data_IF_084980538883
#
_entry.id   IF_084980538883
#
_cell.length_a   1.000
_cell.length_b   1.000
_cell.length_c   1.000
_cell.angle_alpha   90.00
_cell.angle_beta   90.00
_cell.angle_gamma   90.00
#
_symmetry.space_group_name_H-M   'P 1'
#
loop_
_entity.id
_entity.type
_entity.pdbx_description
1 polymer ?
#
# COMPACT_ATOMS: atom_id res chain seq x y z
N UNK A 1 -22.04 12.75 -4.41
CA UNK A 1 -20.70 11.77 -3.40
C UNK A 1 -20.37 12.30 -1.88
N UNK A 2 -21.24 12.26 -1.18
CA UNK A 2 -21.63 12.67 0.54
C UNK A 2 -21.70 11.89 1.15
N UNK A 3 -22.24 10.80 1.45
CA UNK A 3 -22.40 9.40 1.40
C UNK A 3 -20.94 8.42 1.73
N UNK A 4 -20.09 8.53 2.26
CA UNK A 4 -18.94 7.72 1.98
C UNK A 4 -19.05 6.45 2.37
N UNK A 5 -19.98 6.35 3.00
CA UNK A 5 -20.48 4.83 3.26
C UNK A 5 -21.14 3.86 1.98
N UNK A 6 -21.17 4.91 1.35
CA UNK A 6 -22.45 4.17 0.42
C UNK A 6 -22.12 3.29 -0.53
N UNK A 7 -20.85 3.01 -0.83
CA UNK A 7 -19.93 2.30 -1.33
C UNK A 7 -20.08 0.48 -0.67
N UNK A 8 -19.89 0.70 0.87
CA UNK A 8 -19.62 -0.48 1.68
C UNK A 8 -21.08 -0.94 2.07
N UNK A 9 -21.94 0.33 1.81
CA UNK A 9 -23.65 -0.39 2.41
C UNK A 9 -23.81 -1.01 0.88
N UNK A 10 -23.87 -0.45 -0.29
CA UNK A 10 -24.19 -1.60 -1.50
C UNK A 10 -23.60 -2.55 -1.48
N UNK A 11 -22.25 -2.78 -1.70
CA UNK A 11 -21.76 -4.38 -1.61
C UNK A 11 -22.29 -5.13 -0.14
N UNK A 12 -23.05 -5.02 0.91
CA UNK A 12 -23.40 -5.43 2.26
C UNK A 12 -25.14 -5.34 2.01
N UNK A 13 -26.05 -5.09 0.68
CA UNK A 13 -26.90 -5.09 0.46
C UNK A 13 -26.82 -5.90 -0.49
N UNK A 14 -26.20 -5.93 -1.89
CA UNK A 14 -25.87 -6.52 -2.41
C UNK A 14 -26.09 -8.09 -2.47
N UNK A 15 -25.09 -8.37 -1.78
CA UNK A 15 -24.71 -9.86 -1.33
C UNK A 15 -25.00 -10.20 -0.06
N UNK A 16 -26.15 -9.55 0.72
CA UNK A 16 -26.51 -10.03 2.01
C UNK A 16 -25.75 -9.70 3.06
N UNK A 17 -25.07 -9.77 3.18
CA UNK A 17 -23.83 -9.16 4.50
C UNK A 17 -23.87 -8.74 5.74
N UNK A 18 -24.54 -9.62 6.50
CA UNK A 18 -24.30 -9.08 7.64
C UNK A 18 -23.38 -8.88 8.92
N UNK A 19 -22.28 -8.80 8.56
CA UNK A 19 -21.41 -8.85 9.94
C UNK A 19 -21.10 -7.14 9.52
N UNK A 20 -19.45 -6.34 10.32
CA UNK A 20 -19.70 -5.17 10.78
C UNK A 20 -19.12 -4.85 8.95
N UNK A 21 -19.91 -3.61 8.83
CA UNK A 21 -20.35 -2.85 7.56
C UNK A 21 -19.34 -1.59 7.71
N UNK A 22 -18.54 -0.82 7.19
CA UNK A 22 -18.26 0.59 7.44
C UNK A 22 -17.03 1.04 6.67
N UNK A 23 -16.93 2.35 6.52
CA UNK A 23 -16.11 2.90 5.78
C UNK A 23 -14.16 3.40 6.43
N UNK A 24 -13.15 2.92 5.77
CA UNK A 24 -11.95 3.93 6.58
C UNK A 24 -11.77 5.27 5.85
N UNK A 25 -11.50 6.62 6.13
CA UNK A 25 -11.20 7.81 5.83
C UNK A 25 -9.59 8.07 6.56
N UNK A 26 -8.67 7.73 5.76
CA UNK A 26 -7.14 8.13 6.46
C UNK A 26 -6.35 8.69 5.57
N UNK A 27 -6.97 9.35 4.22
CA UNK A 27 -6.34 9.69 2.71
C UNK A 27 -6.04 8.22 2.43
N UNK A 28 -4.50 9.06 1.67
CA UNK A 28 -4.35 7.99 0.66
C UNK A 28 -3.79 6.41 1.52
N UNK A 29 -3.78 6.20 2.84
CA UNK A 29 -3.41 4.96 3.56
C UNK A 29 -5.34 4.37 4.19
N UNK A 30 -6.16 5.09 3.66
CA UNK A 30 -7.71 4.21 3.74
C UNK A 30 -7.78 2.78 3.47
N UNK A 31 -7.78 2.69 2.41
CA UNK A 31 -7.86 0.63 1.73
C UNK A 31 -6.30 0.15 2.69
N UNK A 32 -5.17 0.25 3.23
CA UNK A 32 -4.54 -0.32 4.03
C UNK A 32 -5.33 -0.29 5.83
N UNK A 33 -5.20 0.74 5.98
CA UNK A 33 -6.06 0.80 6.89
C UNK A 33 -7.33 -0.02 7.24
N UNK A 34 -8.35 0.02 6.15
CA UNK A 34 -9.75 -0.81 6.10
C UNK A 34 -9.22 -2.64 6.33
N UNK A 35 -8.13 -2.94 5.46
CA UNK A 35 -7.51 -4.23 5.15
C UNK A 35 -6.93 -4.78 6.81
N UNK A 36 -5.98 -3.86 7.47
CA UNK A 36 -5.70 -3.85 8.49
C UNK A 36 -6.69 -4.06 9.17
N UNK A 37 -7.62 -3.58 9.97
CA UNK A 37 -9.20 -3.97 10.38
C UNK A 37 -9.84 -4.88 10.40
N UNK A 38 -9.80 -5.12 9.06
CA UNK A 38 -10.62 -6.82 8.14
C UNK A 38 -9.61 -7.93 9.03
N UNK A 39 -7.88 -7.69 8.54
CA UNK A 39 -7.64 -8.59 8.96
C UNK A 39 -7.45 -8.83 11.08
N UNK A 40 -7.49 -7.77 11.43
CA UNK A 40 -7.61 -7.65 13.29
C UNK A 40 -9.40 -8.33 13.75
N UNK A 41 -10.15 -8.09 12.67
CA UNK A 41 -11.65 -9.05 12.82
C UNK A 41 -11.42 -10.06 12.29
N UNK A 42 -11.10 -10.38 11.52
CA UNK A 42 -10.68 -12.10 11.31
C UNK A 42 -9.95 -13.21 12.52
N UNK A 43 -9.00 -12.29 12.64
CA UNK A 43 -7.71 -12.38 13.74
C UNK A 43 -7.88 -12.79 14.81
N UNK A 44 -9.12 -11.79 15.48
CA UNK A 44 -9.87 -12.03 16.72
C UNK A 44 -10.87 -13.07 16.96
N UNK A 45 -11.57 -13.72 15.78
CA UNK A 45 -12.54 -14.42 15.52
C UNK A 45 -13.89 -13.83 15.36
N UNK A 46 -14.05 -12.24 15.47
CA UNK A 46 -14.97 -11.16 15.33
C UNK A 46 -15.78 -12.06 13.93
N UNK A 47 -15.06 -11.83 13.02
CA UNK A 47 -15.95 -12.64 11.71
C UNK A 47 -15.08 -13.48 11.18
N UNK A 48 -15.69 -14.42 10.60
CA UNK A 48 -14.40 -15.53 9.92
C UNK A 48 -14.01 -15.09 8.65
N UNK A 49 -14.60 -14.67 7.71
CA UNK A 49 -14.81 -13.47 6.93
C UNK A 49 -14.98 -12.10 6.69
N UNK A 50 -14.02 -11.60 5.76
CA UNK A 50 -14.24 -9.98 5.71
C UNK A 50 -13.85 -9.68 4.52
N UNK A 51 -15.30 -9.39 3.68
CA UNK A 51 -14.49 -8.29 2.83
C UNK A 51 -14.29 -6.81 2.83
N UNK A 52 -12.66 -6.68 2.12
CA UNK A 52 -11.91 -5.63 2.21
C UNK A 52 -11.52 -5.14 1.39
N UNK A 53 -11.25 -3.50 1.25
CA UNK A 53 -10.20 -2.69 0.31
C UNK A 53 -10.46 -1.59 -0.01
N UNK A 54 -10.46 -0.86 -0.96
CA UNK A 54 -10.33 0.48 -1.56
C UNK A 54 -11.48 0.69 -2.63
N UNK A 55 -11.83 2.32 -2.68
CA UNK A 55 -12.13 1.99 -4.22
C UNK A 55 -12.12 3.48 -4.04
N UNK A 56 -12.02 4.51 -5.13
CA UNK A 56 -11.64 5.89 -5.59
C UNK A 56 -11.90 6.26 -7.28
N UNK A 57 -12.48 7.34 -7.03
CA UNK A 57 -13.48 7.92 -8.41
C UNK A 57 -13.29 9.34 -8.26
N UNK A 58 -12.18 10.37 -8.09
CA UNK A 58 -12.23 11.74 -8.16
C UNK A 58 -11.54 12.31 -9.52
N UNK A 59 -11.56 11.61 -10.55
CA UNK A 59 -11.09 12.24 -11.87
C UNK A 59 -12.40 13.34 -12.36
N UNK A 60 -12.41 14.17 -11.65
CA UNK A 60 -13.13 15.60 -11.90
C UNK A 60 -12.81 16.91 -11.36
N UNK A 61 -13.40 17.62 -11.97
CA UNK A 61 -12.60 18.96 -12.24
C UNK A 61 -12.36 19.98 -10.61
N UNK A 62 -13.21 19.37 -9.86
CA UNK A 62 -12.98 20.06 -8.73
C UNK A 62 -11.72 18.55 -7.68
N UNK A 63 -12.22 17.50 -8.07
CA UNK A 63 -11.10 16.48 -7.68
C UNK A 63 -9.99 16.97 -8.11
N UNK A 64 -9.61 17.29 -9.22
CA UNK A 64 -7.98 17.71 -9.69
C UNK A 64 -7.08 18.84 -9.40
N UNK A 65 -8.37 19.50 -9.70
CA UNK A 65 -8.28 21.32 -8.88
C UNK A 65 -7.33 21.13 -7.80
N UNK A 66 -8.17 20.50 -6.46
CA UNK A 66 -7.83 20.75 -5.34
C UNK A 66 -6.37 20.16 -5.02
N UNK A 67 -5.91 19.00 -5.57
CA UNK A 67 -4.60 18.59 -5.45
C UNK A 67 -3.43 19.40 -6.05
N UNK A 68 -4.08 19.61 -7.10
CA UNK A 68 -3.00 21.15 -8.44
C UNK A 68 -2.77 22.27 -7.50
N UNK A 69 -3.94 22.95 -6.17
CA UNK A 69 -3.76 23.83 -5.68
C UNK A 69 -2.51 23.38 -3.99
N UNK A 70 -2.42 21.86 -3.81
CA UNK A 70 -1.55 21.50 -2.72
C UNK A 70 -0.12 21.58 -3.81
N UNK A 71 0.21 21.75 -4.57
CA UNK A 71 1.61 21.09 -5.75
C UNK A 71 2.07 20.55 -5.84
N UNK A 72 1.54 19.01 -5.30
CA UNK A 72 1.75 18.03 -5.39
C UNK A 72 1.82 16.99 -6.94
N UNK A 73 1.18 17.72 -7.82
CA UNK A 73 1.05 16.77 -9.31
C UNK A 73 2.03 17.48 -10.33
N UNK A 74 2.36 16.56 -10.57
CA UNK A 74 3.07 16.31 -12.08
C UNK A 74 1.94 16.88 -12.95
N UNK A 75 3.11 17.00 -14.59
CA UNK A 75 2.65 17.68 -15.40
C UNK A 75 2.37 16.54 -15.95
N UNK A 76 3.10 15.59 -16.16
CA UNK A 76 2.51 14.43 -17.43
C UNK A 76 3.04 12.98 -16.28
N UNK A 77 3.46 12.18 -15.38
CA UNK A 77 3.25 10.85 -14.52
C UNK A 77 4.02 11.29 -13.71
N UNK A 78 3.64 10.01 -12.87
CA UNK A 78 4.60 9.66 -11.68
C UNK A 78 5.55 9.23 -11.39
N UNK A 79 6.82 9.37 -11.51
CA UNK A 79 8.12 8.95 -11.45
C UNK A 79 8.33 8.30 -10.59
N UNK A 80 8.26 7.59 -9.05
CA UNK A 80 8.68 7.33 -7.74
C UNK A 80 10.23 6.81 -8.08
N UNK A 81 11.37 7.64 -7.13
CA UNK A 81 12.30 7.35 -6.98
C UNK A 81 13.75 7.57 -7.89
N UNK A 82 12.70 8.43 -9.07
CA UNK A 82 13.35 8.68 -10.15
C UNK A 82 14.22 10.34 -9.92
N UNK A 83 15.36 10.70 -10.32
CA UNK A 83 15.78 12.05 -9.85
C UNK A 83 15.21 13.11 -10.72
N UNK A 84 14.43 12.97 -12.10
CA UNK A 84 13.58 14.36 -12.26
C UNK A 84 11.83 13.99 -11.91
N UNK A 85 11.60 13.13 -10.99
CA UNK A 85 10.41 13.30 -10.16
C UNK A 85 9.68 14.36 -9.94
N UNK A 86 9.09 15.14 -10.07
CA UNK A 86 8.11 16.58 -9.94
C UNK A 86 6.85 16.28 -9.10
N UNK A 87 6.24 15.41 -8.95
CA UNK A 87 4.43 15.17 -8.70
C UNK A 87 4.52 14.08 -9.17
N UNK A 88 3.03 13.61 -7.97
CA UNK A 88 2.08 12.71 -8.83
C UNK A 88 1.03 12.90 -9.72
N UNK A 89 0.54 12.11 -10.46
CA UNK A 89 -0.73 11.94 -11.59
C UNK A 89 -1.74 11.01 -10.40
N UNK A 90 -3.09 11.43 -10.65
CA UNK A 90 -4.47 11.42 -10.08
C UNK A 90 -4.69 9.77 -10.63
N UNK A 91 -5.14 8.61 -10.08
CA UNK A 91 -5.72 7.59 -10.56
C UNK A 91 -6.89 7.55 -10.12
N UNK A 92 -7.68 6.32 -10.53
CA UNK A 92 -9.17 5.96 -10.22
C UNK A 92 -8.98 4.50 -10.33
N UNK A 93 -10.11 3.91 -9.68
CA UNK A 93 -10.16 2.16 -9.42
C UNK A 93 -10.19 1.49 -8.30
N UNK A 94 -10.30 0.35 -8.40
CA UNK A 94 -11.10 -0.79 -7.14
C UNK A 94 -10.02 -1.25 -7.23
N UNK A 95 -9.81 -2.05 -5.58
CA UNK A 95 -9.19 -3.42 -5.36
C UNK A 95 -9.84 -3.69 -3.67
N UNK A 96 -9.99 -5.18 -4.15
CA UNK A 96 -11.19 -5.98 -3.30
C UNK A 96 -10.72 -7.15 -2.75
N UNK A 97 -10.86 -7.39 -1.89
CA UNK A 97 -10.09 -8.60 -1.37
C UNK A 97 -10.77 -8.83 -0.25
N UNK A 98 -10.77 -10.82 -0.02
CA UNK A 98 -11.58 -11.64 0.95
C UNK A 98 -10.89 -11.93 2.02
N UNK A 99 -10.61 -11.13 3.37
CA UNK A 99 -9.76 -11.66 3.95
C UNK A 99 -11.05 -12.73 5.03
N UNK A 100 -9.74 -14.52 5.55
CA UNK A 100 -11.14 -14.95 5.61
C UNK A 100 -9.30 -16.02 6.85
N UNK A 101 -10.18 -16.43 7.87
CA UNK A 101 -9.38 -17.26 8.77
C UNK A 101 -8.37 -18.22 8.30
N UNK A 102 -7.86 -18.96 7.95
CA UNK A 102 -6.99 -19.84 7.58
C UNK A 102 -7.50 -21.42 7.56
N UNK A 103 -8.26 -21.62 8.69
CA UNK A 103 -8.73 -23.27 9.24
C UNK A 103 -10.16 -23.17 8.41
N UNK A 104 -10.66 -22.09 8.76
CA UNK A 104 -12.13 -22.10 7.84
C UNK A 104 -11.79 -21.65 6.08
N UNK A 105 -11.22 -21.07 5.60
CA UNK A 105 -10.97 -21.31 3.98
C UNK A 105 -10.32 -22.85 3.85
N UNK A 106 -9.56 -23.17 4.51
CA UNK A 106 -8.78 -24.65 4.33
C UNK A 106 -10.40 -26.02 4.20
N UNK A 107 -11.42 -25.71 5.67
CA UNK A 107 -12.04 -26.43 5.42
C UNK A 107 -13.22 -26.40 4.15
N UNK A 108 -13.33 -25.61 3.35
CA UNK A 108 -14.25 -25.58 2.48
C UNK A 108 -13.11 -25.52 1.22
N UNK A 109 -11.88 -25.52 1.18
CA UNK A 109 -10.97 -25.85 0.10
C UNK A 109 -11.03 -24.55 -0.81
N UNK A 110 -10.92 -23.35 -0.34
CA UNK A 110 -10.67 -22.59 -0.71
C UNK A 110 -9.08 -21.99 -1.27
N UNK A 111 -9.33 -21.40 -2.61
CA UNK A 111 -7.93 -20.94 -3.27
C UNK A 111 -7.44 -19.90 -2.64
N UNK A 112 -6.02 -19.71 -1.60
CA UNK A 112 -5.49 -19.48 -1.27
C UNK A 112 -4.21 -18.33 -1.57
N UNK A 113 -4.33 -17.27 -1.82
CA UNK A 113 -3.33 -16.69 -2.75
C UNK A 113 -1.84 -16.32 -2.02
N UNK A 114 -2.49 -15.99 -0.35
CA UNK A 114 -0.72 -15.66 0.49
C UNK A 114 -1.67 -15.14 1.80
N UNK A 115 -0.96 -15.23 2.52
CA UNK A 115 -1.17 -15.20 4.33
C UNK A 115 -1.28 -13.37 4.31
N UNK A 116 -1.66 -12.79 4.71
CA UNK A 116 -1.64 -11.83 5.62
C UNK A 116 -1.14 -11.98 7.40
N UNK A 117 0.03 -11.51 7.23
CA UNK A 117 1.01 -12.24 8.30
C UNK A 117 0.78 -11.55 9.58
N UNK A 118 0.70 -9.93 9.22
CA UNK A 118 0.72 -8.66 9.98
C UNK A 118 0.45 -7.68 9.57
N UNK A 119 0.38 -6.42 10.35
CA UNK A 119 0.62 -5.07 10.28
C UNK A 119 0.67 -4.12 11.22
N UNK A 120 0.70 -2.98 11.00
CA UNK A 120 1.07 -2.04 11.79
C UNK A 120 0.11 -0.92 11.51
N UNK A 121 -0.87 0.41 11.69
CA UNK A 121 -0.92 1.66 12.09
C UNK A 121 0.04 2.53 12.80
N UNK A 122 0.37 3.99 11.97
CA UNK A 122 0.97 4.74 13.30
C UNK A 122 0.34 5.87 12.36
N UNK A 123 0.77 7.34 13.45
CA UNK A 123 0.44 8.38 13.21
C UNK A 123 1.97 9.32 13.29
N UNK A 124 2.09 9.90 12.21
CA UNK A 124 3.24 11.01 12.63
C UNK A 124 2.91 12.04 13.72
N UNK A 125 2.15 12.09 13.63
CA UNK A 125 1.50 13.63 14.52
C UNK A 125 2.45 15.14 14.89
N UNK A 126 3.10 15.23 13.79
CA UNK A 126 3.68 15.91 13.40
C UNK A 126 3.36 17.24 12.42
N UNK A 127 2.91 16.93 10.99
CA UNK A 127 2.67 17.97 9.90
C UNK A 127 1.68 17.38 9.03
N UNK A 128 0.09 18.28 8.93
CA UNK A 128 -0.53 17.64 7.94
C UNK A 128 -0.11 17.05 6.59
N UNK A 129 1.42 17.94 6.14
CA UNK A 129 1.50 17.29 4.57
C UNK A 129 2.96 16.78 4.74
N UNK A 130 3.68 17.19 5.81
CA UNK A 130 5.24 16.86 5.60
C UNK A 130 5.14 15.34 5.91
N UNK A 131 6.23 14.47 5.17
CA UNK A 131 5.87 13.04 5.74
C UNK A 131 7.12 12.58 6.92
N UNK A 132 6.87 12.16 7.76
CA UNK A 132 7.79 11.61 8.82
C UNK A 132 9.04 10.21 8.80
N UNK A 133 10.11 10.07 8.54
CA UNK A 133 10.82 9.18 8.68
C UNK A 133 10.84 7.76 9.82
N UNK A 134 10.48 9.02 10.81
CA UNK A 134 10.10 7.75 12.26
C UNK A 134 8.99 7.08 12.25
N UNK A 135 7.83 8.06 11.65
CA UNK A 135 6.24 7.26 11.71
C UNK A 135 6.38 6.09 10.02
N UNK A 136 6.94 6.58 8.91
CA UNK A 136 6.99 5.11 8.38
C UNK A 136 8.09 4.06 8.88
N UNK A 137 9.13 4.17 9.29
CA UNK A 137 10.01 3.53 9.51
C UNK A 137 9.09 2.43 11.52
N UNK A 138 8.65 3.23 11.95
CA UNK A 138 7.72 2.69 12.75
C UNK A 138 6.55 2.01 12.59
N UNK A 139 5.74 1.96 11.69
CA UNK A 139 4.82 1.42 11.10
C UNK A 139 5.62 0.42 10.30
N UNK A 140 6.63 0.67 9.68
CA UNK A 140 7.58 -0.84 9.08
C UNK A 140 7.63 -2.07 9.83
N UNK A 141 8.71 -1.61 11.24
CA UNK A 141 8.91 -2.23 12.03
C UNK A 141 7.82 -2.91 12.60
N UNK A 142 6.68 -2.27 13.32
CA UNK A 142 5.54 -2.63 14.20
C UNK A 142 4.65 -3.99 13.51
N UNK A 143 4.97 -3.64 11.77
CA UNK A 143 4.31 -5.00 10.74
C UNK A 143 5.06 -6.35 10.56
N UNK A 144 6.65 -5.76 10.87
CA UNK A 144 7.52 -6.78 10.70
C UNK A 144 7.27 -7.82 12.77
N UNK A 145 7.04 -6.83 13.41
CA UNK A 145 6.57 -7.38 14.95
C UNK A 145 5.35 -8.15 15.04
N UNK A 146 4.65 -7.49 14.43
CA UNK A 146 2.90 -8.13 14.87
C UNK A 146 3.15 -9.31 13.33
N UNK A 147 3.89 -9.40 12.82
CA UNK A 147 3.72 -10.64 11.63
C UNK A 147 4.95 -11.67 12.43
N UNK A 148 6.04 -11.46 12.87
CA UNK A 148 7.08 -12.22 13.93
C UNK A 148 8.03 -12.29 12.83
N UNK A 149 8.11 -11.75 11.56
CA UNK A 149 9.27 -11.59 10.81
C UNK A 149 10.48 -10.96 10.65
N UNK A 150 11.50 -11.81 10.58
CA UNK A 150 12.80 -11.05 10.74
C UNK A 150 12.94 -10.03 8.83
N UNK A 151 13.42 -8.40 9.42
CA UNK A 151 13.74 -7.76 8.44
C UNK A 151 14.44 -8.62 7.22
N UNK A 152 14.89 -9.07 7.46
CA UNK A 152 16.35 -10.21 6.34
C UNK A 152 15.24 -11.13 5.43
N UNK A 153 14.31 -11.48 5.84
CA UNK A 153 12.93 -12.30 5.17
C UNK A 153 12.18 -11.63 4.32
N UNK A 154 12.29 -10.38 4.21
CA UNK A 154 11.53 -9.58 3.60
C UNK A 154 12.06 -9.34 1.85
N UNK A 155 11.78 -9.61 0.76
CA UNK A 155 12.38 -9.63 -0.46
C UNK A 155 11.63 -8.81 -1.34
N UNK A 156 10.74 -8.34 -0.97
CA UNK A 156 9.73 -6.89 -1.78
C UNK A 156 9.00 -5.75 -0.83
N UNK A 157 9.27 -4.52 -1.42
CA UNK A 157 8.16 -3.71 -1.09
C UNK A 157 7.73 -3.13 -2.60
N UNK A 158 6.19 -3.29 -2.36
CA UNK A 158 5.24 -2.36 -2.90
C UNK A 158 5.21 -0.72 -1.97
N UNK A 159 5.89 0.12 -2.36
CA UNK A 159 6.45 1.30 -1.61
C UNK A 159 4.64 2.60 -2.35
N UNK A 160 4.92 3.42 -0.91
CA UNK A 160 4.14 4.68 -1.35
C UNK A 160 4.37 5.52 -2.38
N UNK A 161 5.63 5.65 -2.41
CA UNK A 161 6.38 6.00 -3.72
C UNK A 161 5.55 7.04 -4.57
N UNK A 162 5.38 8.27 -4.11
CA UNK A 162 4.02 9.26 -4.97
C UNK A 162 4.74 10.02 -5.74
N UNK A 163 6.47 10.14 -6.31
CA UNK A 163 7.22 10.94 -6.70
C UNK A 163 6.99 12.09 -6.75
N UNK A 164 6.91 12.30 -5.81
CA UNK A 164 7.20 13.64 -4.83
C UNK A 164 8.78 13.50 -3.89
N UNK A 165 9.32 14.85 -4.43
CA UNK A 165 10.33 14.95 -3.23
C UNK A 165 10.56 14.77 -2.09
N UNK A 166 9.82 15.20 -1.65
CA UNK A 166 10.10 14.53 -0.27
C UNK A 166 9.33 13.80 0.40
N UNK A 167 8.03 13.06 -0.09
CA UNK A 167 7.76 11.68 0.19
C UNK A 167 8.79 10.58 -0.39
N UNK A 168 9.62 10.54 -1.49
CA UNK A 168 10.34 9.54 -2.00
C UNK A 168 11.36 9.48 -0.98
N UNK A 169 12.16 10.64 -0.79
CA UNK A 169 13.55 10.49 0.20
C UNK A 169 13.34 10.30 1.50
N UNK A 170 12.04 10.52 2.09
CA UNK A 170 11.71 10.15 3.42
C UNK A 170 11.31 8.91 3.81
N UNK A 171 10.94 8.19 2.42
CA UNK A 171 10.24 6.84 2.31
C UNK A 171 11.63 6.03 2.08
N UNK A 172 12.57 6.30 1.14
CA UNK A 172 13.23 5.85 1.33
C UNK A 172 15.06 5.53 2.44
N UNK A 173 14.86 6.55 2.86
CA UNK A 173 15.46 7.03 4.20
C UNK A 173 14.63 6.29 5.66
N UNK A 174 13.82 5.90 5.73
CA UNK A 174 13.11 5.37 6.31
C UNK A 174 13.16 3.39 6.21
N UNK A 175 13.16 3.06 4.83
CA UNK A 175 13.49 1.76 4.34
C UNK A 175 14.94 1.83 4.62
N UNK A 176 15.91 2.55 4.41
CA UNK A 176 17.31 2.32 4.48
C UNK A 176 17.28 1.47 6.51
N UNK A 177 16.97 2.78 7.01
CA UNK A 177 17.04 2.52 8.90
C UNK A 177 16.18 1.75 9.38
N UNK A 178 14.98 1.03 8.99
CA UNK A 178 14.57 -0.34 9.40
C UNK A 178 14.98 -1.66 8.61
N UNK A 179 15.98 -1.43 7.62
CA UNK A 179 16.42 -2.99 6.83
C UNK A 179 17.79 -3.17 7.03
N UNK A 180 18.68 -1.96 6.67
CA UNK A 180 20.09 -1.43 7.56
C UNK A 180 20.91 -2.35 5.95
N UNK A 181 22.01 -2.75 6.21
CA UNK A 181 22.68 -3.37 4.94
C UNK A 181 21.80 -4.21 4.09
N UNK A 182 20.67 -4.75 4.53
CA UNK A 182 19.71 -5.85 4.21
C UNK A 182 18.44 -4.78 2.56
N UNK A 183 18.86 -3.46 3.29
CA UNK A 183 18.10 -2.61 2.13
C UNK A 183 18.54 -2.52 0.22
N UNK A 184 20.04 -2.56 0.38
CA UNK A 184 21.06 -2.51 -0.88
C UNK A 184 20.15 -4.16 -1.62
N UNK A 185 19.80 -4.98 -1.34
CA UNK A 185 19.20 -6.52 -1.97
C UNK A 185 17.76 -6.13 -1.87
N UNK A 186 16.60 -5.26 -1.07
CA UNK A 186 15.40 -5.50 -1.17
C UNK A 186 14.82 -4.59 -1.98
N UNK A 187 14.20 -5.82 -2.93
CA UNK A 187 13.62 -4.83 -4.52
C UNK A 187 12.37 -4.04 -4.16
N UNK A 188 11.99 -2.49 -4.78
CA UNK A 188 11.51 -1.96 -4.32
C UNK A 188 10.48 -1.31 -5.56
N UNK A 189 9.35 -1.14 -5.61
CA UNK A 189 8.73 -0.31 -6.46
C UNK A 189 7.32 0.83 -6.23
N UNK A 190 6.98 0.92 -6.99
CA UNK A 190 5.27 1.34 -6.84
C UNK A 190 5.05 1.99 -8.21
N UNK A 191 4.19 1.18 -7.83
CA UNK A 191 2.89 0.99 -8.91
C UNK A 191 2.22 2.28 -9.77
N UNK A 192 2.08 3.11 -8.83
CA UNK A 192 1.31 4.39 -9.30
C UNK A 192 2.18 5.25 -10.52
N UNK A 193 3.63 4.50 -11.08
CA UNK A 193 3.88 4.95 -12.00
C UNK A 193 2.98 4.26 -13.11
N UNK A 194 2.17 3.16 -13.12
CA UNK A 194 1.18 2.73 -14.00
C UNK A 194 -0.38 3.21 -14.00
N UNK A 195 -0.72 3.28 -12.77
CA UNK A 195 -2.33 3.37 -12.67
C UNK A 195 -2.50 4.72 -12.10
N UNK A 196 -1.52 5.83 -11.88
CA UNK A 196 -1.34 7.02 -11.11
C UNK A 196 -1.40 7.14 -9.60
N UNK A 197 -1.80 8.15 -9.08
CA UNK A 197 -2.23 7.91 -7.54
C UNK A 197 -3.53 7.47 -6.95
N UNK A 198 -4.27 6.52 -7.01
CA UNK A 198 -5.61 6.25 -6.79
C UNK A 198 -6.24 6.77 -5.06
N UNK A 199 -5.83 7.86 -4.79
CA UNK A 199 -6.23 8.44 -3.11
C UNK A 199 -6.37 7.34 -2.06
N UNK A 200 -7.53 7.25 -2.03
CA UNK A 200 -7.86 6.11 -0.73
C UNK A 200 -7.91 4.56 -1.36
N UNK A 201 -8.51 4.58 -2.65
CA UNK A 201 -8.11 3.19 -3.13
C UNK A 201 -6.72 2.94 -2.99
N UNK A 202 -5.47 3.16 -3.33
CA UNK A 202 -4.41 3.21 -3.85
C UNK A 202 -3.54 1.92 -3.40
N UNK A 203 -3.66 1.41 -1.78
CA UNK A 203 -3.40 0.48 -1.36
C UNK A 203 -4.19 -1.02 -1.60
N UNK A 204 -5.00 -0.89 -2.08
CA UNK A 204 -5.62 -2.10 -2.23
C UNK A 204 -5.79 -2.12 -3.65
N UNK A 205 -5.34 -1.30 -4.24
CA UNK A 205 -4.76 -1.91 -5.87
C UNK A 205 -3.53 -2.10 -6.03
N UNK A 206 -2.70 -2.08 -4.89
CA UNK A 206 -0.75 -1.45 -4.98
C UNK A 206 -1.16 -3.20 -4.48
N UNK A 207 -1.73 -3.66 -3.40
CA UNK A 207 -1.72 -5.13 -2.81
C UNK A 207 -1.67 -6.19 -3.75
N UNK A 208 -2.14 -6.05 -4.85
CA UNK A 208 -2.45 -7.13 -6.33
C UNK A 208 -0.38 -7.50 -6.55
N UNK A 209 -0.14 -5.99 -6.47
CA UNK A 209 1.24 -6.34 -7.01
C UNK A 209 2.26 -7.24 -5.60
N UNK A 210 2.09 -7.38 -4.74
CA UNK A 210 2.57 -8.06 -3.94
C UNK A 210 2.01 -9.49 -3.87
N UNK A 211 0.64 -9.57 -3.83
CA UNK A 211 0.20 -11.35 -4.22
C UNK A 211 0.48 -11.87 -5.68
N UNK A 212 1.19 -10.61 -6.77
CA UNK A 212 2.22 -11.55 -7.52
C UNK A 212 3.26 -11.39 -7.56
N UNK A 213 3.82 -11.00 -6.96
CA UNK A 213 5.61 -11.02 -6.16
C UNK A 213 5.16 -12.51 -5.50
N UNK A 214 4.64 -12.82 -4.46
CA UNK A 214 4.50 -13.64 -3.87
C UNK A 214 4.20 -15.47 -4.32
N UNK A 215 3.31 -14.69 -5.13
CA UNK A 215 2.20 -16.10 -6.10
C UNK A 215 3.06 -16.70 -6.93
N UNK A 216 3.74 -15.82 -7.87
CA UNK A 216 3.91 -15.92 -9.57
C UNK A 216 5.56 -15.20 -9.48
N UNK A 217 6.06 -14.81 -8.17
CA UNK A 217 7.44 -14.67 -8.42
C UNK A 217 7.90 -13.23 -9.42
N UNK A 218 6.77 -12.79 -9.76
CA UNK A 218 6.79 -11.07 -10.04
C UNK A 218 6.63 -10.54 -9.78
N UNK A 219 7.61 -9.33 -9.84
CA UNK A 219 7.91 -8.19 -9.22
C UNK A 219 7.81 -6.49 -10.49
N UNK A 220 6.68 -6.13 -9.65
CA UNK A 220 6.14 -5.07 -10.66
C UNK A 220 7.29 -4.30 -10.86
N UNK A 221 7.28 -3.27 -12.06
CA UNK A 221 7.96 -2.51 -12.47
C UNK A 221 8.10 -0.96 -11.74
N UNK A 222 8.70 0.02 -11.56
CA UNK A 222 8.63 1.37 -11.48
C UNK A 222 8.19 2.33 -13.26
N UNK A 223 7.13 1.84 -13.95
CA UNK A 223 7.81 2.26 -15.26
C UNK A 223 8.15 4.24 -15.19
N UNK A 224 8.57 4.73 -16.37
CA UNK A 224 8.93 5.90 -16.22
C UNK A 224 10.30 6.48 -15.56
N UNK A 225 10.81 5.26 -14.87
CA UNK A 225 12.27 5.76 -14.27
C UNK A 225 13.09 5.79 -15.26
N UNK A 226 13.54 6.93 -15.32
CA UNK A 226 14.51 7.55 -15.85
C UNK A 226 16.05 7.86 -15.41
N UNK A 227 15.95 8.50 -14.17
CA UNK A 227 17.40 8.88 -13.78
C UNK A 227 17.54 8.11 -12.02
N UNK A 228 18.35 7.72 -11.66
CA UNK A 228 18.81 7.03 -10.71
C UNK A 228 18.44 8.66 -9.44
N UNK A 229 18.00 8.55 -8.69
CA UNK A 229 18.01 9.56 -7.05
C UNK A 229 19.41 8.80 -6.17
N UNK A 230 20.47 9.49 -6.02
CA UNK A 230 21.64 9.58 -4.82
C UNK A 230 21.46 9.33 -3.42
N UNK A 231 19.88 10.32 -3.45
CA UNK A 231 18.85 10.46 -2.11
C UNK A 231 18.06 9.39 -1.79
N UNK A 232 17.91 8.11 -3.13
CA UNK A 232 17.24 7.41 -3.05
C UNK A 232 17.69 5.88 -3.36
N UNK A 233 18.49 5.48 -2.83
CA UNK A 233 19.52 4.47 -3.10
C UNK A 233 18.98 3.18 -2.49
N UNK A 234 17.80 2.50 -3.12
CA UNK A 234 17.41 1.15 -3.32
C UNK A 234 17.39 0.79 -4.75
N UNK A 235 17.71 -0.74 -4.24
CA UNK A 235 16.73 -1.68 -5.64
C UNK A 235 15.39 -1.38 -6.30
N UNK A 236 15.62 -0.50 -6.94
CA UNK A 236 14.19 -0.24 -7.57
C UNK A 236 14.54 -0.76 -8.73
N UNK A 237 13.17 -1.79 -9.12
CA UNK A 237 12.82 -2.39 -10.42
C UNK A 237 12.19 -1.42 -11.52
N UNK A 238 13.47 -1.38 -12.35
CA UNK A 238 12.88 0.19 -13.09
C UNK A 238 12.80 -0.21 -14.53
N UNK A 239 11.40 0.17 -14.99
CA UNK A 239 10.47 -0.26 -16.25
C UNK A 239 9.73 -1.31 -16.71
N UNK A 240 10.58 -2.56 -16.74
CA UNK A 240 10.08 -3.72 -16.73
C UNK A 240 10.29 -4.48 -15.60
N UNK A 241 9.32 -5.55 -15.59
CA UNK A 241 9.20 -6.43 -14.56
C UNK A 241 10.18 -7.12 -14.11
N UNK A 242 10.36 -7.65 -13.02
CA UNK A 242 11.48 -8.86 -12.96
C UNK A 242 10.83 -9.74 -12.03
N UNK A 243 11.56 -10.94 -12.68
CA UNK A 243 11.25 -12.36 -12.37
C UNK A 243 12.31 -12.21 -10.89
N UNK A 244 11.79 -12.73 -10.00
CA UNK A 244 11.83 -13.41 -8.70
C UNK A 244 11.29 -13.73 -7.40
N UNK A 245 11.87 -14.93 -6.80
CA UNK A 245 10.70 -15.66 -6.15
C UNK A 245 11.24 -14.93 -4.67
N UNK A 246 10.34 -14.29 -4.29
CA UNK A 246 10.08 -13.59 -2.74
C UNK A 246 8.91 -14.34 -2.16
N UNK A 247 9.53 -14.58 -0.21
CA UNK A 247 8.84 -15.13 0.61
C UNK A 247 7.72 -14.14 1.73
N UNK A 248 8.76 -13.15 1.85
CA UNK A 248 7.69 -12.07 1.93
C UNK A 248 7.74 -10.47 1.33
N UNK A 249 6.74 -9.96 1.62
CA UNK A 249 6.37 -8.29 0.72
C UNK A 249 6.15 -7.80 1.63
N UNK A 250 5.75 -6.34 1.80
CA UNK A 250 5.50 -5.06 2.20
C UNK A 250 4.54 -4.41 1.28
N UNK A 251 3.46 -3.96 1.40
CA UNK A 251 2.49 -3.16 1.37
C UNK A 251 2.39 -1.96 1.94
N UNK A 252 3.33 -0.48 1.69
CA UNK A 252 3.18 0.49 2.29
C UNK A 252 2.45 1.61 2.22
N UNK A 253 1.51 2.58 3.07
CA UNK A 253 0.78 3.76 2.66
C UNK A 253 1.17 4.58 3.89
N UNK A 254 1.75 5.68 3.13
CA UNK A 254 2.03 6.57 3.74
C UNK A 254 0.98 8.13 3.46
N UNK A 255 0.13 8.75 4.48
CA UNK A 255 -1.10 9.62 3.77
C UNK A 255 -0.50 10.95 4.35
N UNK A 256 -0.90 11.50 4.00
CA UNK A 256 -1.45 13.03 5.08
C UNK A 256 -1.94 12.82 5.82
N UNK A 257 -2.05 13.85 6.37
CA UNK A 257 -2.09 13.84 8.13
C UNK A 257 -1.02 13.17 8.76
N UNK A 258 -0.15 12.47 7.68
CA UNK A 258 0.44 11.32 8.95
C UNK A 258 0.44 9.93 9.48
N UNK A 259 -1.24 9.73 8.75
CA UNK A 259 -1.61 8.61 8.69
C UNK A 259 -0.60 6.85 8.12
N UNK A 260 -0.23 6.53 8.64
CA UNK A 260 0.85 5.37 8.21
C UNK A 260 0.02 3.97 8.09
N UNK A 261 -0.23 3.11 7.59
CA UNK A 261 -0.18 2.02 7.36
C UNK A 261 0.51 0.84 6.72
N UNK A 262 1.21 -0.03 7.25
CA UNK A 262 1.98 -1.45 6.60
C UNK A 262 1.01 -2.54 6.53
N UNK A 263 1.11 -3.42 5.71
CA UNK A 263 0.79 -4.58 5.31
C UNK A 263 2.08 -5.69 5.43
N UNK A 264 2.19 -6.82 6.14
CA UNK A 264 2.96 -7.28 5.70
C UNK A 264 2.33 -8.91 5.57
N UNK A 265 3.03 -9.35 3.78
CA UNK A 265 2.23 -10.27 3.22
C UNK A 265 3.39 -11.45 3.24
N UNK A 266 3.02 -13.33 3.50
CA UNK A 266 3.93 -13.88 3.44
C UNK A 266 3.01 -15.33 2.66
N UNK A 267 4.25 -15.84 1.63
CA UNK A 267 3.85 -17.12 0.71
C UNK A 267 2.82 -17.98 1.46
N UNK A 268 2.03 -18.56 1.21
CA UNK A 268 1.55 -20.04 1.55
C UNK A 268 2.41 -21.41 1.03
#
# INVERSE_FOLDING_TARGET
KLMNNAAASHVSMEWNLRGPSFTVSTACASSNHAMAQAFAMVRSGMSPVMVTGGSESMLCFGGVKAWEGLRVMSRDACRPFSANRNGMVQGEGAGVFVFEDYDHARARGAEILCEVAGFAMTSDASDIVMPSKAGAARAMQGALADAGINREEVGYINAHGTGTAANDKTECAAVADVFGTHADQLMISSTKSMHGHVIGGTGAVELLACVMALRDGVIAPTIGYEEPDPECALDVVPNEARDARVDVALSNAFAFGGMNAVLALRRT
#
